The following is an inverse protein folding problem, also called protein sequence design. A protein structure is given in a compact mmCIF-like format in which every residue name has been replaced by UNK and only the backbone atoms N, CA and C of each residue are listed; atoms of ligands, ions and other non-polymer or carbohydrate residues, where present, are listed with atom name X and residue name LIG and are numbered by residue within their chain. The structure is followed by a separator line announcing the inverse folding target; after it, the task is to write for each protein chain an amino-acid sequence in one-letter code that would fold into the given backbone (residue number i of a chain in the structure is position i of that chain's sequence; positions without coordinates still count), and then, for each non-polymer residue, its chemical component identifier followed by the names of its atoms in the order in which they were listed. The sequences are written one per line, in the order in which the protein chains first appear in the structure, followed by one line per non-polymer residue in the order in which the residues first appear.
data_IF_209877545078
#
_entry.id   IF_209877545078
#
_cell.length_a   1.000
_cell.length_b   1.000
_cell.length_c   1.000
_cell.angle_alpha   90.00
_cell.angle_beta   90.00
_cell.angle_gamma   90.00
#
_symmetry.space_group_name_H-M   'P 1'
#
loop_
_entity.id
_entity.type
_entity.pdbx_description
1 polymer ?
#
# COMPACT_ATOMS: atom_id res chain seq x y z
N UNK A 1 18.80 -10.49 -0.62
CA UNK A 1 18.16 -11.65 0.10
C UNK A 1 17.36 -10.72 1.49
N UNK A 2 16.29 -11.47 1.86
CA UNK A 2 15.58 -10.59 2.75
C UNK A 2 16.54 -10.44 4.16
N UNK A 3 16.41 -9.80 5.36
CA UNK A 3 16.63 -9.98 6.44
C UNK A 3 15.74 -8.46 6.98
N UNK A 4 15.45 -9.12 8.45
CA UNK A 4 14.52 -7.96 9.58
C UNK A 4 14.97 -7.00 9.66
N UNK A 5 16.62 -6.47 9.67
CA UNK A 5 17.53 -5.43 9.80
C UNK A 5 17.45 -4.80 8.68
N UNK A 6 17.32 -5.15 7.38
CA UNK A 6 16.97 -4.24 5.96
C UNK A 6 16.57 -3.85 6.04
N UNK A 7 15.18 -4.72 5.95
CA UNK A 7 13.76 -4.58 5.98
C UNK A 7 13.10 -3.35 6.93
N UNK A 8 13.78 -3.83 7.55
CA UNK A 8 13.54 -1.75 9.06
C UNK A 8 14.38 -1.01 8.69
N UNK A 9 15.24 -0.73 7.76
CA UNK A 9 16.09 0.20 7.50
C UNK A 9 15.04 0.94 6.47
N UNK A 10 15.06 0.33 5.59
CA UNK A 10 14.20 0.52 4.15
C UNK A 10 12.82 1.23 4.79
N UNK A 11 12.39 0.49 5.53
CA UNK A 11 11.21 1.08 6.43
C UNK A 11 10.80 2.41 6.52
N UNK A 12 12.10 2.85 7.61
CA UNK A 12 12.99 3.69 8.25
C UNK A 12 12.51 4.96 7.30
N UNK A 13 13.54 4.84 6.50
CA UNK A 13 13.83 5.75 5.10
C UNK A 13 12.23 6.49 4.59
N UNK A 14 12.11 5.21 4.11
CA UNK A 14 10.75 5.41 3.39
C UNK A 14 9.41 6.30 4.24
N UNK A 15 9.59 6.02 4.96
CA UNK A 15 8.55 7.22 6.61
C UNK A 15 9.39 8.38 6.86
N UNK A 16 10.98 8.35 6.55
CA UNK A 16 11.06 9.69 6.48
C UNK A 16 10.99 10.49 5.32
N UNK A 17 11.48 9.52 3.79
CA UNK A 17 11.54 10.51 2.99
C UNK A 17 10.11 10.82 2.29
N UNK A 18 8.86 10.51 3.28
CA UNK A 18 7.07 10.94 2.43
C UNK A 18 6.39 11.57 3.41
N UNK A 19 7.49 11.63 4.64
CA UNK A 19 6.65 12.24 5.88
C UNK A 19 5.47 11.57 6.55
N UNK A 20 5.81 10.39 6.57
CA UNK A 20 4.60 9.45 7.05
C UNK A 20 4.14 9.07 8.40
N UNK A 21 3.15 9.39 9.05
CA UNK A 21 3.12 8.88 10.58
C UNK A 21 3.82 7.16 10.79
N UNK A 22 5.00 7.39 12.25
CA UNK A 22 5.35 5.92 12.28
C UNK A 22 3.89 4.66 12.15
N UNK A 23 2.87 5.03 12.64
CA UNK A 23 1.67 4.39 12.67
C UNK A 23 1.61 3.63 11.79
N UNK A 24 1.77 3.92 10.12
CA UNK A 24 1.68 3.11 9.19
C UNK A 24 2.27 2.04 9.04
N UNK A 25 3.27 1.91 10.04
CA UNK A 25 4.17 0.46 9.91
C UNK A 25 2.74 -0.53 10.87
N UNK A 26 2.06 0.00 11.83
CA UNK A 26 1.10 -0.80 12.60
C UNK A 26 -0.16 -1.06 12.20
N UNK A 27 -0.44 -0.57 10.66
CA UNK A 27 -1.51 -0.68 9.84
C UNK A 27 -2.22 -2.25 9.56
N UNK A 28 -2.68 -3.23 9.71
CA UNK A 28 -2.84 -4.25 9.39
C UNK A 28 -2.85 -5.03 7.96
N UNK A 29 -3.58 -3.26 6.88
CA UNK A 29 -3.17 -3.22 5.94
C UNK A 29 -2.04 -3.45 4.77
N UNK A 30 -1.23 -2.46 5.72
CA UNK A 30 0.42 -2.22 4.77
C UNK A 30 0.87 -3.55 5.12
N UNK A 31 1.34 -4.69 6.16
CA UNK A 31 1.46 -5.85 6.25
C UNK A 31 0.91 -6.45 5.22
N UNK A 32 -0.34 -6.52 5.24
CA UNK A 32 -1.11 -7.93 3.83
C UNK A 32 -0.43 -7.13 2.64
N UNK A 33 -0.53 -5.84 2.44
CA UNK A 33 0.47 -5.31 1.05
C UNK A 33 1.50 -6.14 0.98
N UNK A 34 2.40 -6.19 1.69
CA UNK A 34 4.07 -7.06 1.74
C UNK A 34 4.00 -8.27 1.91
N UNK A 35 2.96 -8.54 2.40
CA UNK A 35 2.95 -9.97 2.79
C UNK A 35 2.62 -10.65 0.83
N UNK A 36 1.16 -9.84 0.20
CA UNK A 36 0.93 -9.92 -1.40
C UNK A 36 2.24 -9.62 -2.24
N UNK A 37 3.40 -8.45 -2.32
CA UNK A 37 4.56 -8.08 -2.58
C UNK A 37 5.55 -9.14 -2.61
N UNK A 38 5.45 -9.95 -1.76
CA UNK A 38 6.41 -11.71 -1.05
C UNK A 38 6.41 -12.38 -2.00
N UNK A 39 5.37 -12.49 -2.56
CA UNK A 39 4.55 -13.55 -3.59
C UNK A 39 4.76 -13.27 -5.32
N UNK A 40 5.83 -12.34 -5.05
CA UNK A 40 5.73 -11.78 -6.29
C UNK A 40 7.16 -12.12 -7.34
N UNK A 41 6.73 -13.07 -8.09
CA UNK A 41 8.26 -13.66 -8.80
C UNK A 41 8.79 -12.82 -9.73
N UNK A 42 7.63 -11.82 -10.19
CA UNK A 42 8.45 -10.92 -11.34
C UNK A 42 8.47 -9.72 -11.05
N UNK A 43 8.41 -9.20 -9.58
CA UNK A 43 8.51 -8.28 -9.05
C UNK A 43 6.85 -7.64 -8.73
N UNK A 44 6.78 -6.20 -8.74
CA UNK A 44 5.40 -5.99 -8.09
C UNK A 44 5.51 -4.58 -8.91
N UNK A 45 4.09 -4.38 -9.45
CA UNK A 45 3.69 -3.14 -10.10
C UNK A 45 3.18 -2.00 -9.30
N UNK A 46 3.57 -0.94 -9.22
CA UNK A 46 3.21 -0.30 -7.82
C UNK A 46 2.13 0.69 -9.25
N UNK A 47 0.90 1.14 -8.43
CA UNK A 47 -0.29 1.98 -9.71
C UNK A 47 0.69 2.93 -9.58
N UNK A 48 0.28 3.95 -10.73
CA UNK A 48 0.46 5.39 -10.39
C UNK A 48 -0.48 6.39 -10.16
N UNK A 49 -0.19 7.28 -9.57
CA UNK A 49 -1.22 8.27 -8.48
C UNK A 49 -2.28 8.46 -9.39
N UNK A 50 -2.51 8.74 -10.38
CA UNK A 50 -3.45 9.23 -11.68
C UNK A 50 -4.29 7.59 -11.73
N UNK A 51 -3.84 6.57 -11.65
CA UNK A 51 -4.34 5.35 -11.36
C UNK A 51 -5.20 4.84 -10.59
N UNK A 52 -4.82 5.02 -9.16
CA UNK A 52 -4.86 4.89 -7.81
C UNK A 52 -6.09 6.17 -7.90
N UNK A 53 -6.18 6.91 -7.85
CA UNK A 53 -7.11 8.41 -7.82
C UNK A 53 -8.32 7.91 -8.43
N UNK A 54 -8.18 7.30 -10.12
CA UNK A 54 -9.30 6.95 -10.49
C UNK A 54 -10.38 6.06 -10.24
N UNK A 55 -9.34 4.71 -9.41
CA UNK A 55 -9.78 3.74 -9.09
C UNK A 55 -10.27 3.46 -7.52
N UNK A 56 -9.97 4.57 -6.96
CA UNK A 56 -10.39 5.37 -5.62
C UNK A 56 -12.22 5.75 -6.09
N UNK A 57 -12.04 6.85 -6.77
CA UNK A 57 -13.03 7.59 -6.85
C UNK A 57 -14.40 6.29 -7.61
N UNK A 58 -13.78 5.31 -8.73
CA UNK A 58 -14.54 4.34 -9.06
C UNK A 58 -15.47 3.17 -8.21
N UNK A 59 -14.55 3.46 -7.16
CA UNK A 59 -15.04 2.78 -5.63
C UNK A 59 -15.92 3.17 -4.58
N UNK A 60 -15.95 4.35 -4.59
CA UNK A 60 -16.71 5.32 -3.83
C UNK A 60 -18.40 5.64 -4.99
N UNK A 61 -18.00 5.49 -5.79
CA UNK A 61 -19.16 5.83 -7.04
C UNK A 61 -19.85 4.35 -6.58
N UNK A 62 -19.39 3.70 -6.89
CA UNK A 62 -19.74 1.87 -6.65
C UNK A 62 -21.04 1.72 -5.55
N UNK A 63 -19.96 2.01 -4.21
CA UNK A 63 -20.65 1.29 -2.65
C UNK A 63 -21.55 2.54 -3.06
N UNK A 64 -21.72 3.89 -3.55
CA UNK A 64 -23.03 5.27 -3.38
C UNK A 64 -24.08 4.42 -3.93
N UNK A 65 -24.24 3.82 -5.43
CA UNK A 65 -25.29 3.32 -6.17
C UNK A 65 -25.74 2.19 -5.65
N UNK A 66 -25.06 1.17 -4.75
CA UNK A 66 -25.72 -0.46 -3.90
C UNK A 66 -25.87 -0.12 -2.96
N UNK A 67 -25.46 1.43 -2.43
CA UNK A 67 -26.45 1.83 -0.95
C UNK A 67 -28.22 2.77 -1.47
N UNK A 68 -28.44 3.05 -2.88
CA UNK A 68 -29.53 3.70 -3.06
C UNK A 68 -30.55 2.52 -4.22
N UNK A 69 -30.37 1.65 -4.25
CA UNK A 69 -30.96 0.57 -4.87
C UNK A 69 -31.55 -0.36 -3.73
#
# INVERSE_FOLDING_TARGET
PYSNALFREAAIEWLIATDQLIQALDHPHFKRMIDIAACATKGVKIPTCKATHKHIIKLFKKKTLITCA
#
